data_IF_391245333181
#
_entry.id   IF_391245333181
#
_cell.length_a   1.000
_cell.length_b   1.000
_cell.length_c   1.000
_cell.angle_alpha   90.00
_cell.angle_beta   90.00
_cell.angle_gamma   90.00
#
_symmetry.space_group_name_H-M   'P 1'
#
loop_
_entity.id
_entity.type
_entity.pdbx_description
1 polymer ?
#
# COMPACT_ATOMS: atom_id res chain seq x y z
N UNK A 1 3.15 -11.62 -0.98
CA UNK A 1 3.44 -12.40 0.03
C UNK A 1 2.78 -12.51 1.28
N UNK A 2 3.16 -11.55 1.73
CA UNK A 2 2.40 -11.83 3.40
C UNK A 2 0.99 -11.68 2.95
N UNK A 3 0.05 -11.53 1.90
CA UNK A 3 -1.21 -11.65 1.87
C UNK A 3 -1.07 -12.78 1.70
N UNK A 4 -0.60 -13.81 0.77
CA UNK A 4 -0.93 -14.96 0.70
C UNK A 4 -0.59 -15.88 1.84
N UNK A 5 0.05 -15.78 3.08
CA UNK A 5 0.40 -16.32 4.08
C UNK A 5 -0.91 -16.34 4.80
N UNK A 6 -1.12 -15.09 5.18
CA UNK A 6 -2.38 -14.76 5.81
C UNK A 6 -3.11 -15.38 5.50
N UNK A 7 -4.12 -15.16 3.99
CA UNK A 7 -4.49 -15.82 2.90
C UNK A 7 -4.96 -17.68 3.50
N UNK A 8 -4.28 -18.09 3.28
CA UNK A 8 -3.51 -19.43 3.88
C UNK A 8 -3.97 -19.28 5.47
N UNK A 9 -4.11 -19.29 6.36
CA UNK A 9 -3.88 -18.76 7.97
C UNK A 9 -5.90 -18.35 8.07
N UNK A 10 -5.96 -17.56 7.61
CA UNK A 10 -7.04 -17.22 8.05
C UNK A 10 -8.75 -17.62 7.62
N UNK A 11 -7.98 -17.73 5.64
CA UNK A 11 -9.22 -18.17 5.30
C UNK A 11 -9.11 -19.27 5.08
N UNK A 12 -7.93 -20.64 4.84
CA UNK A 12 -7.87 -21.98 4.44
C UNK A 12 -7.68 -22.08 3.24
N UNK A 13 -7.99 -21.26 2.44
CA UNK A 13 -7.53 -21.41 0.78
C UNK A 13 -6.28 -22.02 1.17
N UNK A 14 -6.49 -23.03 -0.22
CA UNK A 14 -5.26 -23.83 -0.43
C UNK A 14 -4.52 -22.89 -1.57
N UNK A 15 -3.44 -22.32 -0.71
CA UNK A 15 -2.27 -21.47 -1.89
C UNK A 15 -1.54 -22.54 -3.06
N UNK A 16 -1.69 -22.50 -4.17
CA UNK A 16 -0.81 -22.95 -5.01
C UNK A 16 0.32 -22.80 -5.49
N UNK A 17 1.20 -23.71 -5.13
CA UNK A 17 2.83 -23.69 -5.39
C UNK A 17 3.15 -22.51 -6.53
N UNK A 18 2.38 -22.72 -7.13
CA UNK A 18 2.67 -22.10 -8.90
C UNK A 18 2.52 -20.39 -8.31
N UNK A 19 1.34 -19.69 -7.28
CA UNK A 19 1.36 -18.36 -6.38
C UNK A 19 2.56 -18.25 -6.05
N UNK A 20 3.27 -19.42 -5.37
CA UNK A 20 4.52 -19.19 -4.12
C UNK A 20 5.73 -18.76 -5.12
N UNK A 21 5.81 -19.52 -6.39
CA UNK A 21 6.80 -19.47 -7.50
C UNK A 21 7.09 -18.04 -8.35
N UNK A 22 5.89 -17.32 -8.42
CA UNK A 22 5.55 -16.56 -9.51
C UNK A 22 5.82 -15.07 -8.08
N UNK A 23 5.58 -15.47 -6.85
CA UNK A 23 5.85 -14.05 -6.00
C UNK A 23 7.18 -14.16 -5.58
N UNK A 24 7.70 -15.06 -5.80
CA UNK A 24 9.47 -15.18 -5.60
C UNK A 24 10.01 -14.41 -6.73
N UNK A 25 9.77 -14.73 -8.02
CA UNK A 25 9.78 -14.46 -9.44
C UNK A 25 10.00 -12.73 -9.22
N UNK A 26 8.75 -12.26 -8.98
CA UNK A 26 8.55 -10.59 -8.55
C UNK A 26 9.08 -10.22 -7.43
N UNK A 27 9.71 -10.83 -6.37
CA UNK A 27 10.63 -9.97 -5.48
C UNK A 27 11.45 -10.36 -6.06
N UNK A 28 12.48 -10.61 -7.22
CA UNK A 28 13.62 -11.27 -7.71
C UNK A 28 13.54 -10.06 -8.47
N UNK A 29 12.54 -9.47 -9.42
CA UNK A 29 12.70 -8.35 -10.02
C UNK A 29 12.43 -7.18 -9.70
N UNK A 30 11.61 -7.25 -8.22
CA UNK A 30 11.68 -5.74 -7.79
C UNK A 30 13.35 -5.77 -7.17
N UNK A 31 13.86 -6.71 -6.43
CA UNK A 31 15.13 -6.60 -6.25
C UNK A 31 16.28 -6.38 -7.47
N UNK A 32 16.13 -6.56 -8.66
CA UNK A 32 16.74 -6.14 -9.58
C UNK A 32 16.75 -4.79 -10.40
N UNK A 33 15.63 -4.02 -9.82
CA UNK A 33 15.01 -2.93 -10.74
C UNK A 33 15.78 -2.62 -9.21
N UNK A 34 15.67 -2.60 -8.43
CA UNK A 34 15.71 -1.39 -7.13
C UNK A 34 17.76 -0.97 -7.21
N UNK A 35 18.34 -1.57 -8.00
CA UNK A 35 19.84 -1.51 -8.20
C UNK A 35 20.13 -1.63 -6.72
N UNK A 36 20.23 -2.59 -5.92
CA UNK A 36 20.39 -2.99 -4.50
C UNK A 36 22.31 -2.32 -4.53
N UNK A 37 22.16 -1.64 -3.21
CA UNK A 37 23.41 -0.78 -3.33
C UNK A 37 24.57 -1.19 -2.45
N UNK A 38 24.30 -2.75 -2.92
CA UNK A 38 25.09 -4.00 -2.73
C UNK A 38 26.13 -4.28 -3.71
N UNK A 39 26.14 -3.94 -5.12
CA UNK A 39 26.81 -3.62 -5.91
C UNK A 39 27.53 -2.30 -6.33
N UNK A 40 27.08 -1.20 -5.88
CA UNK A 40 27.65 0.04 -5.85
C UNK A 40 28.09 0.81 -4.31
N UNK A 41 29.51 0.77 -4.38
CA UNK A 41 29.74 0.74 -3.18
C UNK A 41 30.08 2.78 -2.97
N UNK A 42 29.58 3.06 -2.23
CA UNK A 42 28.87 4.37 -1.91
C UNK A 42 29.42 4.51 -0.38
N UNK A 43 29.87 5.23 0.04
CA UNK A 43 30.62 5.06 1.79
C UNK A 43 29.73 5.44 2.24
N UNK A 44 28.92 4.81 3.39
CA UNK A 44 27.91 4.87 4.44
C UNK A 44 28.13 5.97 4.87
N UNK A 45 27.80 7.13 4.64
CA UNK A 45 27.95 8.56 5.21
C UNK A 45 26.40 8.56 6.27
N UNK A 46 26.37 8.16 7.56
CA UNK A 46 26.06 8.33 8.67
C UNK A 46 24.58 8.64 8.36
N UNK A 47 23.41 8.07 8.96
CA UNK A 47 21.98 7.72 9.60
C UNK A 47 21.58 6.09 9.29
N UNK A 48 22.40 5.09 9.98
CA UNK A 48 22.33 3.96 10.16
C UNK A 48 20.54 3.36 10.87
N UNK A 49 20.63 4.50 12.14
CA UNK A 49 19.13 4.18 13.20
C UNK A 49 18.19 4.71 11.86
N UNK A 50 18.13 6.07 11.29
CA UNK A 50 16.54 6.57 10.54
C UNK A 50 16.57 5.55 9.63
N UNK A 51 17.34 4.80 8.72
CA UNK A 51 17.27 3.60 7.83
C UNK A 51 16.36 2.17 8.16
N UNK A 52 17.09 2.19 9.06
CA UNK A 52 16.47 0.89 9.69
C UNK A 52 15.03 1.14 10.39
N UNK A 53 14.78 2.35 11.26
CA UNK A 53 13.55 2.82 11.19
C UNK A 53 12.57 2.82 10.23
N UNK A 54 13.04 3.61 9.27
CA UNK A 54 12.32 3.17 8.18
C UNK A 54 11.77 1.75 7.04
N UNK A 55 12.67 1.20 7.55
CA UNK A 55 12.80 -0.47 6.98
C UNK A 55 11.90 -0.63 7.58
N UNK A 56 11.86 -0.84 8.68
CA UNK A 56 10.73 -1.50 10.31
C UNK A 56 9.60 -0.45 9.96
N UNK A 57 9.77 0.54 9.48
CA UNK A 57 8.28 0.84 9.27
C UNK A 57 7.71 0.59 7.92
N UNK A 58 8.13 -0.11 6.87
CA UNK A 58 7.58 -0.26 5.97
C UNK A 58 6.91 -1.63 5.62
N UNK A 59 7.79 -2.13 6.68
CA UNK A 59 7.43 -4.14 7.01
C UNK A 59 6.20 -3.84 7.47
N UNK A 60 6.12 -2.89 8.73
CA UNK A 60 4.91 -3.30 9.60
C UNK A 60 3.65 -2.26 8.59
N UNK A 61 4.03 -1.48 7.66
CA UNK A 61 2.85 -0.79 6.57
C UNK A 61 2.37 -2.27 5.84
N UNK A 62 3.41 -3.26 5.38
CA UNK A 62 3.29 -4.35 4.61
C UNK A 62 2.00 -4.98 5.66
N UNK A 63 2.55 -5.26 6.42
CA UNK A 63 2.18 -6.47 6.96
C UNK A 63 0.37 -5.83 7.66
N UNK A 64 0.37 -4.17 7.94
CA UNK A 64 -1.19 -3.74 7.97
C UNK A 64 -1.72 -4.00 6.72
N UNK A 65 -1.12 -3.33 5.44
CA UNK A 65 -2.26 -3.83 3.58
C UNK A 65 -2.20 -5.05 3.95
N UNK A 66 -1.62 -5.70 3.63
CA UNK A 66 -1.70 -7.22 4.22
C UNK A 66 -3.26 -7.37 4.44
N UNK A 67 -3.45 -7.51 6.13
CA UNK A 67 -4.25 -7.40 6.46
C UNK A 67 -5.91 -6.93 6.38
N UNK A 68 -5.24 -5.79 5.84
CA UNK A 68 -6.65 -4.95 5.12
C UNK A 68 -7.58 -5.86 3.99
N UNK A 69 -6.17 -6.28 3.35
CA UNK A 69 -6.95 -6.71 1.94
C UNK A 69 -7.34 -8.46 2.54
N UNK A 70 -7.01 -9.17 3.43
CA UNK A 70 -7.92 -10.08 3.59
C UNK A 70 -9.05 -9.93 4.46
N UNK A 71 -9.18 -8.82 5.18
CA UNK A 71 -10.55 -8.10 5.61
C UNK A 71 -11.48 -8.29 4.54
N UNK A 72 -11.11 -7.09 3.64
CA UNK A 72 -11.94 -6.79 2.16
C UNK A 72 -12.03 -8.41 1.66
N UNK A 73 -11.20 -9.09 1.23
CA UNK A 73 -11.40 -10.52 0.78
C UNK A 73 -12.88 -10.90 2.15
N UNK A 74 -12.48 -11.33 3.55
CA UNK A 74 -13.22 -11.81 4.22
C UNK A 74 -14.73 -11.25 3.78
N UNK A 75 -14.98 -9.95 4.30
CA UNK A 75 -16.12 -9.11 3.89
C UNK A 75 -17.33 -9.53 2.30
N UNK A 76 -16.28 -9.98 1.50
CA UNK A 76 -17.12 -10.40 0.10
C UNK A 76 -17.83 -9.36 -0.04
N UNK A 77 -18.84 -10.43 -0.98
CA UNK A 77 -20.08 -9.79 -1.74
C UNK A 77 -20.76 -8.81 -0.47
N UNK A 78 -20.60 -9.21 0.77
CA UNK A 78 -21.90 -8.76 1.63
C UNK A 78 -21.97 -7.68 2.15
N UNK A 79 -20.23 -6.36 1.66
CA UNK A 79 -20.49 -5.22 1.76
C UNK A 79 -20.52 -4.65 0.38
N UNK A 80 -21.13 -3.82 0.49
CA UNK A 80 -20.45 -2.69 -1.01
C UNK A 80 -19.78 -2.27 -1.44
N UNK A 81 -18.82 -1.93 -2.16
CA UNK A 81 -17.26 -2.21 -2.11
C UNK A 81 -17.25 -0.57 -2.10
N UNK A 82 -17.97 0.02 -2.21
CA UNK A 82 -18.40 1.45 -1.87
C UNK A 82 -18.19 2.26 -0.84
N UNK A 83 -18.88 1.02 0.15
CA UNK A 83 -18.48 1.90 1.62
C UNK A 83 -17.05 1.85 1.88
N UNK A 84 -16.52 0.57 1.17
CA UNK A 84 -14.95 0.61 1.78
C UNK A 84 -13.75 2.08 1.88
N UNK A 85 -14.50 2.35 0.30
CA UNK A 85 -13.91 3.74 -0.18
C UNK A 85 -13.91 4.60 0.39
N UNK A 86 -15.45 5.08 0.83
CA UNK A 86 -15.52 6.21 1.38
C UNK A 86 -15.24 6.03 2.55
N UNK A 87 -15.20 4.94 3.46
CA UNK A 87 -14.31 4.87 4.92
C UNK A 87 -13.27 5.29 4.61
N UNK A 88 -12.36 4.97 3.94
CA UNK A 88 -10.90 5.16 3.69
C UNK A 88 -11.01 6.24 3.05
N UNK A 89 -11.75 7.54 2.26
CA UNK A 89 -12.19 8.81 1.63
C UNK A 89 -11.92 9.52 3.35
N UNK A 90 -13.02 9.70 4.25
CA UNK A 90 -13.19 9.87 5.67
C UNK A 90 -12.08 9.67 6.40
N UNK A 91 -11.53 8.95 6.48
CA UNK A 91 -10.46 8.61 7.05
C UNK A 91 -8.82 9.55 6.78
N UNK A 92 -8.91 9.41 5.45
CA UNK A 92 -8.02 10.47 4.31
C UNK A 92 -7.89 12.10 4.95
N UNK A 93 -9.20 12.48 5.49
CA UNK A 93 -9.78 13.94 5.22
C UNK A 93 -8.89 14.28 6.74
N UNK A 94 -9.15 13.15 7.93
CA UNK A 94 -9.22 13.30 9.34
C UNK A 94 -7.38 12.73 8.98
N UNK A 95 -6.71 11.85 8.84
CA UNK A 95 -5.78 11.71 8.75
C UNK A 95 -4.24 12.56 8.36
N UNK A 96 -4.58 13.15 7.01
CA UNK A 96 -3.72 13.79 6.47
C UNK A 96 -3.58 15.41 6.76
N UNK A 97 -4.19 16.19 7.75
CA UNK A 97 -3.67 17.36 8.18
C UNK A 97 -3.26 16.53 9.93
N UNK A 98 -3.69 15.80 10.76
CA UNK A 98 -2.77 14.78 11.63
C UNK A 98 -1.05 14.65 11.13
N UNK A 99 -1.39 14.00 10.42
CA UNK A 99 0.04 13.43 9.69
C UNK A 99 0.61 15.00 9.38
N UNK A 100 0.35 16.12 8.65
CA UNK A 100 1.31 17.04 8.43
C UNK A 100 1.76 17.97 9.87
N UNK A 101 0.44 18.07 10.82
CA UNK A 101 1.39 18.54 12.03
C UNK A 101 2.07 17.64 12.97
N UNK A 102 1.82 16.26 12.43
CA UNK A 102 3.21 15.35 13.16
C UNK A 102 4.38 15.44 12.49
N UNK A 103 4.23 14.92 11.45
CA UNK A 103 6.06 15.67 10.36
C UNK A 103 6.35 16.85 10.30
N UNK A 104 5.86 17.97 11.27
CA UNK A 104 6.30 18.90 11.02
C UNK A 104 6.16 20.12 9.61
N UNK A 105 5.23 20.06 8.65
CA UNK A 105 5.29 20.74 7.71
C UNK A 105 4.32 22.19 8.38
N UNK A 106 5.33 22.63 9.27
CA UNK A 106 4.57 24.38 9.59
C UNK A 106 3.99 25.33 8.68
N UNK A 107 4.21 25.02 7.37
CA UNK A 107 3.79 26.15 6.19
C UNK A 107 2.98 24.91 5.42
N UNK A 108 1.76 25.58 5.56
CA UNK A 108 0.29 24.96 4.45
C UNK A 108 0.59 25.42 3.50
N UNK A 109 1.19 24.68 2.38
CA UNK A 109 1.01 25.67 0.86
C UNK A 109 0.34 25.37 0.09
N UNK A 110 -0.37 26.16 -0.31
CA UNK A 110 -1.53 25.99 -1.10
C UNK A 110 -1.24 26.34 -2.63
N UNK A 111 -1.24 25.45 -3.48
CA UNK A 111 -1.25 25.21 -4.60
C UNK A 111 -1.41 26.83 -5.59
N UNK A 112 -0.20 27.34 -6.25
CA UNK A 112 -0.66 28.88 -6.45
C UNK A 112 -0.89 28.61 -7.76
N UNK A 113 -0.70 27.33 -8.67
CA UNK A 113 -0.41 27.67 -10.04
C UNK A 113 -1.69 26.48 -9.96
N UNK A 114 -2.27 26.63 -11.96
CA UNK A 114 -3.86 26.05 -11.69
C UNK A 114 -2.74 24.40 -12.30
N UNK A 115 -1.80 24.32 -13.26
CA UNK A 115 -1.56 22.68 -13.03
C UNK A 115 -1.12 21.97 -11.77
N UNK A 116 -0.73 22.97 -10.94
CA UNK A 116 -0.45 21.78 -9.25
C UNK A 116 -1.94 21.94 -8.88
N UNK A 117 -3.03 22.07 -9.12
CA UNK A 117 -4.54 22.23 -9.15
C UNK A 117 -5.13 20.79 -9.73
N UNK A 118 -4.69 20.99 -11.19
CA UNK A 118 -5.07 19.55 -11.76
C UNK A 118 -4.14 18.24 -11.46
N UNK A 119 -2.97 18.67 -10.93
CA UNK A 119 -2.19 17.03 -10.58
C UNK A 119 -3.01 17.02 -9.05
N UNK A 120 -3.05 17.73 -8.18
CA UNK A 120 -4.23 17.19 -7.07
C UNK A 120 -5.56 16.72 -7.29
N UNK A 121 -6.23 17.23 -8.87
CA UNK A 121 -7.54 16.95 -8.98
C UNK A 121 -7.10 15.27 -9.51
N UNK A 122 -6.29 15.19 -9.99
CA UNK A 122 -5.85 14.18 -11.14
C UNK A 122 -5.49 12.61 -10.23
N UNK A 123 -4.24 13.11 -9.25
CA UNK A 123 -4.24 12.12 -8.47
C UNK A 123 -4.80 11.85 -7.32
N UNK A 124 -6.21 12.98 -7.09
CA UNK A 124 -7.53 12.62 -5.74
C UNK A 124 -8.48 11.22 -6.76
N UNK A 125 -8.30 11.95 -8.32
CA UNK A 125 -9.43 11.00 -9.22
C UNK A 125 -8.63 9.51 -9.08
N UNK A 126 -7.41 9.89 -9.67
CA UNK A 126 -6.70 8.09 -10.18
C UNK A 126 -6.84 7.23 -9.13
N UNK A 127 -6.22 7.87 -7.92
CA UNK A 127 -6.47 7.24 -6.55
C UNK A 127 -7.75 6.43 -6.24
N UNK A 128 -8.58 7.54 -6.34
CA UNK A 128 -9.98 6.68 -6.13
C UNK A 128 -10.59 5.47 -7.34
N UNK A 129 -10.01 6.02 -7.92
CA UNK A 129 -10.36 4.90 -9.39
C UNK A 129 -9.83 3.50 -8.63
N UNK A 130 -8.37 4.00 -8.55
CA UNK A 130 -7.20 2.65 -8.15
C UNK A 130 -8.03 1.39 -6.81
N UNK A 131 -8.67 2.45 -6.16
CA UNK A 131 -9.26 1.96 -4.83
C UNK A 131 -10.65 1.24 -5.12
N UNK A 132 -11.12 1.69 -5.91
CA UNK A 132 -11.84 0.77 -6.35
C UNK A 132 -11.70 -0.40 -7.25
N UNK A 133 -10.92 -0.28 -8.33
CA UNK A 133 -10.42 -1.35 -8.86
C UNK A 133 -9.77 -2.78 -7.88
N UNK A 134 -9.50 -1.81 -6.49
CA UNK A 134 -8.51 -3.41 -5.81
C UNK A 134 -9.52 -3.62 -4.92
N UNK A 135 -10.84 -3.06 -4.77
CA UNK A 135 -11.44 -3.43 -3.79
C UNK A 135 -12.40 -4.42 -4.20
N UNK A 136 -13.30 -3.97 -5.53
CA UNK A 136 -13.78 -5.24 -6.20
C UNK A 136 -12.69 -6.00 -6.67
N UNK A 137 -11.60 -5.74 -7.03
CA UNK A 137 -10.82 -7.30 -7.58
C UNK A 137 -10.93 -8.05 -6.43
N UNK A 138 -10.19 -7.93 -5.60
CA UNK A 138 -10.28 -8.52 -3.81
C UNK A 138 -11.92 -9.50 -3.55
N UNK A 139 -12.77 -8.87 -3.94
CA UNK A 139 -14.32 -9.17 -3.74
C UNK A 139 -14.44 -10.36 -4.72
N UNK A 140 -13.82 -9.72 -6.26
CA UNK A 140 -14.79 -10.66 -7.75
C UNK A 140 -13.64 -12.11 -7.35
N UNK A 141 -12.65 -11.67 -6.72
CA UNK A 141 -11.56 -13.34 -7.05
C UNK A 141 -11.69 -13.99 -5.58
N UNK A 142 -12.83 -13.92 -5.18
CA UNK A 142 -13.33 -14.39 -4.22
C UNK A 142 -14.65 -15.27 -4.52
N UNK A 143 -14.37 -16.35 -5.78
CA UNK A 143 -15.30 -17.54 -6.44
C UNK A 143 -14.24 -18.88 -6.41
N UNK A 144 -13.76 -19.04 -5.25
CA UNK A 144 -13.12 -20.33 -5.25
C UNK A 144 -14.19 -21.15 -4.44
#
# INVERSE_FOLDING_TARGET
IFTLIFSRIFLGEKVEVVDGFFAVLCLCGIALVAKPHLLFATEVTHETKKRLLGTGAAILAALAQASIYIVIKKMGVSVHFMMNVMYLGILGIVLAPIGGLVFGERRWHMPNAAAEWLVFLGVGFFGLLAQVFISRGLQLCRAG
#
